data_IF_766494252550
#
_entry.id   IF_766494252550
#
_cell.length_a   1.000
_cell.length_b   1.000
_cell.length_c   1.000
_cell.angle_alpha   90.00
_cell.angle_beta   90.00
_cell.angle_gamma   90.00
#
_symmetry.space_group_name_H-M   'P 1'
#
loop_
_entity.id
_entity.type
_entity.pdbx_description
1 polymer ?
#
# COMPACT_ATOMS: atom_id res chain seq x y z
N UNK A 1 -5.89 -21.43 19.86
CA UNK A 1 -5.90 -22.04 18.59
C UNK A 1 -4.27 -21.88 18.48
N UNK A 2 -3.50 -20.92 18.36
CA UNK A 2 -1.99 -20.83 18.50
C UNK A 2 -1.38 -22.31 18.82
N UNK A 3 -1.44 -22.51 20.19
CA UNK A 3 -0.74 -23.46 21.35
C UNK A 3 -1.19 -24.88 20.30
N UNK A 4 -2.10 -25.15 19.66
CA UNK A 4 -2.94 -26.11 19.27
C UNK A 4 -2.08 -26.74 17.73
N UNK A 5 -1.59 -25.52 16.78
CA UNK A 5 -1.11 -25.76 15.41
C UNK A 5 0.03 -25.77 15.67
N UNK A 6 0.87 -25.11 16.62
CA UNK A 6 2.30 -25.62 16.73
C UNK A 6 2.19 -27.04 17.62
N UNK A 7 1.17 -27.47 18.17
CA UNK A 7 1.72 -28.77 18.61
C UNK A 7 1.31 -30.01 17.44
N UNK A 8 0.49 -29.56 16.84
CA UNK A 8 0.52 -30.58 15.20
C UNK A 8 1.56 -30.13 14.28
N UNK A 9 2.30 -28.70 14.13
CA UNK A 9 3.55 -28.31 13.54
C UNK A 9 4.85 -28.97 14.07
N UNK A 10 5.45 -29.23 15.76
CA UNK A 10 5.70 -30.06 16.30
C UNK A 10 5.97 -31.69 16.16
N UNK A 11 4.81 -32.25 16.18
CA UNK A 11 4.79 -33.29 16.29
C UNK A 11 4.82 -34.09 14.59
N UNK A 12 4.58 -33.44 13.72
CA UNK A 12 5.12 -33.94 12.31
C UNK A 12 6.74 -33.38 11.55
N UNK A 13 7.11 -32.51 12.76
CA UNK A 13 8.55 -31.70 12.62
C UNK A 13 9.18 -32.85 13.42
N UNK A 14 8.67 -33.27 14.08
CA UNK A 14 9.54 -34.86 15.19
C UNK A 14 9.55 -35.80 13.98
N UNK A 15 8.10 -36.43 13.73
CA UNK A 15 8.52 -37.74 12.53
C UNK A 15 9.28 -37.41 11.40
N UNK A 16 9.36 -36.14 10.72
CA UNK A 16 9.78 -35.93 9.78
C UNK A 16 11.86 -35.66 10.21
N UNK A 17 12.49 -35.04 11.17
CA UNK A 17 13.76 -35.30 11.80
C UNK A 17 13.95 -36.59 12.00
N UNK A 18 13.38 -37.47 12.81
CA UNK A 18 13.43 -39.00 12.99
C UNK A 18 13.56 -39.73 11.50
N UNK A 19 12.93 -39.60 10.77
CA UNK A 19 12.49 -40.26 9.17
C UNK A 19 13.90 -40.14 8.55
N UNK A 20 14.52 -38.51 8.68
CA UNK A 20 15.73 -37.67 8.47
C UNK A 20 16.84 -38.89 8.88
N UNK A 21 17.10 -38.77 10.20
CA UNK A 21 17.99 -39.36 10.77
C UNK A 21 18.33 -40.87 10.98
N UNK A 22 17.10 -41.55 10.63
CA UNK A 22 17.39 -42.83 10.32
C UNK A 22 17.45 -43.45 8.84
N UNK A 23 17.15 -42.30 8.07
CA UNK A 23 17.58 -42.37 6.56
C UNK A 23 19.13 -42.50 6.42
N UNK A 24 20.00 -41.09 7.32
CA UNK A 24 21.13 -40.76 7.53
C UNK A 24 22.04 -42.01 8.42
N UNK A 25 21.46 -43.01 9.39
CA UNK A 25 21.82 -43.76 10.14
C UNK A 25 21.91 -45.17 9.18
N UNK A 26 20.74 -45.35 7.98
CA UNK A 26 21.29 -46.40 7.60
C UNK A 26 21.90 -46.70 5.74
N UNK A 27 22.09 -45.11 5.38
CA UNK A 27 23.33 -44.77 4.25
C UNK A 27 24.42 -44.16 4.45
N UNK A 28 24.61 -43.62 5.45
CA UNK A 28 25.89 -43.26 5.20
C UNK A 28 26.35 -43.70 6.14
N UNK A 29 27.77 -44.56 5.89
CA UNK A 29 28.95 -45.37 6.69
C UNK A 29 30.00 -44.34 7.13
N UNK A 30 30.16 -43.33 6.72
CA UNK A 30 31.46 -42.47 7.73
C UNK A 30 30.19 -41.97 8.83
N UNK A 31 31.14 -42.73 9.94
CA UNK A 31 30.48 -42.31 11.49
C UNK A 31 30.51 -40.63 11.79
N UNK A 32 31.92 -39.94 11.27
CA UNK A 32 31.77 -38.52 11.36
C UNK A 32 31.17 -37.86 10.57
N UNK A 33 30.66 -37.69 9.15
CA UNK A 33 29.74 -37.41 8.02
C UNK A 33 28.46 -37.67 8.69
N UNK A 34 28.04 -38.94 9.40
CA UNK A 34 26.94 -39.37 10.06
C UNK A 34 26.46 -38.42 11.45
N UNK A 35 27.98 -38.07 12.33
CA UNK A 35 27.48 -37.38 13.67
C UNK A 35 26.73 -36.10 13.20
N UNK A 36 27.86 -35.31 12.29
CA UNK A 36 27.36 -34.25 11.48
C UNK A 36 26.48 -33.56 11.37
N UNK A 37 26.29 -34.41 10.11
CA UNK A 37 24.38 -34.50 9.79
C UNK A 37 23.16 -34.53 10.47
N UNK A 38 23.31 -35.45 11.38
CA UNK A 38 22.08 -35.86 13.21
C UNK A 38 22.17 -34.40 13.71
N UNK A 39 23.29 -33.90 14.05
CA UNK A 39 23.60 -33.18 15.11
C UNK A 39 22.48 -31.63 13.92
N UNK A 40 23.04 -31.14 12.67
CA UNK A 40 22.70 -30.21 11.87
C UNK A 40 21.14 -30.53 11.37
N UNK A 41 20.87 -31.75 11.79
CA UNK A 41 19.21 -31.60 11.31
C UNK A 41 18.01 -31.51 12.81
N UNK A 42 19.05 -32.41 13.62
CA UNK A 42 18.35 -32.05 15.41
C UNK A 42 18.61 -30.40 15.54
N UNK A 43 19.12 -29.50 15.17
CA UNK A 43 19.77 -28.34 15.68
C UNK A 43 18.63 -27.32 14.90
N UNK A 44 18.37 -27.75 13.68
CA UNK A 44 17.34 -26.43 12.89
C UNK A 44 16.17 -26.37 13.81
N UNK A 45 15.99 -25.33 13.49
CA UNK A 45 15.10 -24.24 14.78
C UNK A 45 13.40 -24.39 13.88
N UNK A 46 12.42 -24.66 14.96
CA UNK A 46 11.04 -25.31 14.74
C UNK A 46 10.71 -23.39 14.25
N UNK A 47 9.50 -23.56 13.41
CA UNK A 47 8.71 -22.48 13.30
C UNK A 47 7.72 -22.70 14.22
N UNK A 48 7.33 -21.83 14.73
CA UNK A 48 6.46 -21.03 16.11
C UNK A 48 5.28 -19.50 15.35
N UNK A 49 4.52 -20.25 15.05
CA UNK A 49 3.13 -19.66 14.67
C UNK A 49 2.49 -18.63 16.44
N UNK A 50 2.90 -17.53 15.47
CA UNK A 50 2.59 -16.32 17.14
C UNK A 50 1.14 -15.93 17.10
N UNK A 51 0.87 -14.94 17.73
CA UNK A 51 -0.82 -14.77 18.16
C UNK A 51 -0.43 -13.22 16.30
N UNK A 52 0.24 -12.68 16.18
CA UNK A 52 0.36 -12.01 14.82
C UNK A 52 0.38 -12.77 14.02
N UNK A 53 0.55 -13.33 13.57
CA UNK A 53 0.46 -14.62 12.48
C UNK A 53 -1.17 -15.25 12.55
N UNK A 54 -2.26 -15.02 13.72
CA UNK A 54 -3.50 -15.24 13.32
C UNK A 54 -4.41 -14.58 13.55
N UNK A 55 -3.61 -12.97 13.86
CA UNK A 55 -4.64 -11.91 14.03
C UNK A 55 -4.92 -11.64 12.08
N UNK A 56 -6.11 -11.54 12.24
CA UNK A 56 -6.94 -10.63 11.06
C UNK A 56 -6.09 -9.29 10.94
N UNK A 57 -5.50 -9.25 9.70
CA UNK A 57 -5.11 -7.21 9.65
C UNK A 57 -5.36 -6.34 9.56
N UNK A 58 -5.50 -5.70 10.66
CA UNK A 58 -6.29 -4.67 10.75
C UNK A 58 -5.68 -3.73 9.79
N UNK A 59 -6.79 -3.35 8.54
CA UNK A 59 -6.45 -2.85 7.47
C UNK A 59 -6.57 -1.00 8.17
N UNK A 60 -5.50 -0.34 7.82
CA UNK A 60 -6.05 1.50 8.57
C UNK A 60 -7.36 1.44 7.32
N UNK A 61 -7.68 2.27 7.79
CA UNK A 61 -9.02 2.79 7.65
C UNK A 61 -8.66 4.18 7.29
N UNK A 62 -8.13 4.24 5.66
CA UNK A 62 -8.44 5.39 4.93
C UNK A 62 -9.34 6.08 5.10
N UNK A 63 -9.45 7.36 6.03
CA UNK A 63 -10.23 8.18 5.89
C UNK A 63 -11.10 9.32 4.80
N UNK A 64 -12.13 8.78 4.42
CA UNK A 64 -12.81 9.75 2.95
C UNK A 64 -13.05 11.22 3.79
N UNK A 65 -12.55 12.37 3.01
CA UNK A 65 -13.19 13.39 3.53
C UNK A 65 -14.74 13.06 3.25
N UNK A 66 -15.46 14.17 3.67
CA UNK A 66 -17.10 14.22 3.81
C UNK A 66 -17.56 14.93 2.68
N UNK A 67 -16.53 15.59 2.08
CA UNK A 67 -17.37 16.28 0.69
C UNK A 67 -17.31 15.23 -0.35
N UNK A 68 -16.53 14.00 0.21
CA UNK A 68 -15.96 12.92 -0.89
C UNK A 68 -16.93 11.52 -0.46
N UNK A 69 -17.41 11.80 0.60
CA UNK A 69 -18.45 10.40 1.13
C UNK A 69 -19.72 10.67 0.06
N UNK A 70 -20.32 9.14 0.26
CA UNK A 70 -21.47 8.84 0.08
C UNK A 70 -22.52 9.24 1.08
N UNK A 71 -23.68 10.26 0.32
CA UNK A 71 -24.54 10.58 0.82
C UNK A 71 -26.21 9.71 1.35
N UNK A 72 -25.48 8.18 1.25
CA UNK A 72 -26.36 7.86 1.30
C UNK A 72 -26.82 7.24 3.43
N UNK A 73 -27.50 6.81 3.43
CA UNK A 73 -27.87 5.98 4.70
C UNK A 73 -27.31 5.14 4.83
N UNK A 74 -26.84 4.31 5.60
CA UNK A 74 -26.58 2.54 6.59
C UNK A 74 -28.28 2.42 6.99
N UNK A 75 -28.53 1.27 6.92
CA UNK A 75 -29.44 0.46 7.95
C UNK A 75 -29.07 0.80 9.34
N UNK A 76 -28.09 1.44 10.09
CA UNK A 76 -28.03 1.76 11.62
C UNK A 76 -28.31 3.80 11.55
N UNK A 77 -28.93 4.12 10.20
CA UNK A 77 -28.91 5.43 10.11
C UNK A 77 -28.00 6.19 10.03
N UNK A 78 -26.32 5.43 9.87
CA UNK A 78 -25.54 6.10 9.55
C UNK A 78 -25.29 6.36 8.16
N UNK A 79 -24.15 7.51 7.96
CA UNK A 79 -23.83 8.39 7.06
C UNK A 79 -22.88 7.24 6.18
N UNK A 80 -23.00 6.26 4.68
CA UNK A 80 -22.02 5.82 4.45
C UNK A 80 -20.65 5.85 3.96
N UNK A 81 -20.06 5.76 4.97
CA UNK A 81 -18.17 6.24 5.04
C UNK A 81 -17.90 5.56 3.71
N UNK A 82 -18.15 5.19 2.75
CA UNK A 82 -17.55 4.85 1.40
C UNK A 82 -17.49 6.42 0.22
N UNK A 83 -16.79 6.07 -0.24
CA UNK A 83 -16.09 7.17 -1.46
C UNK A 83 -17.57 6.95 -2.78
N UNK A 84 -17.60 8.30 -2.28
CA UNK A 84 -18.64 8.95 -3.89
C UNK A 84 -18.18 8.50 -5.23
N UNK A 85 -19.36 7.72 -6.14
CA UNK A 85 -19.08 7.07 -7.30
C UNK A 85 -18.83 8.47 -8.65
N UNK A 86 -17.39 8.83 -8.88
CA UNK A 86 -17.72 10.12 -10.24
C UNK A 86 -18.36 11.84 -9.43
N UNK A 87 -19.25 11.85 -10.27
CA UNK A 87 -20.34 12.94 -10.01
C UNK A 87 -21.61 12.45 -9.45
N UNK A 88 -21.25 11.14 -9.08
CA UNK A 88 -22.62 10.68 -8.32
C UNK A 88 -22.74 10.83 -6.48
N UNK A 89 -23.56 11.28 -6.02
CA UNK A 89 -23.79 11.53 -4.80
C UNK A 89 -23.67 10.23 -4.14
N UNK A 90 -23.85 9.05 -4.38
CA UNK A 90 -23.71 7.73 -3.76
C UNK A 90 -22.50 7.08 -4.27
N UNK A 91 -22.27 6.02 -3.50
CA UNK A 91 -20.87 4.81 -3.70
C UNK A 91 -21.41 4.10 -4.99
N UNK A 92 -20.17 3.60 -5.31
CA UNK A 92 -20.98 1.97 -6.41
C UNK A 92 -22.24 1.18 -6.06
N UNK A 93 -22.54 0.79 -4.27
CA UNK A 93 -23.19 0.19 -3.91
C UNK A 93 -24.35 0.56 -3.85
N UNK A 94 -24.68 1.74 -3.12
CA UNK A 94 -25.55 2.54 -3.40
C UNK A 94 -26.31 3.14 -5.13
N UNK A 95 -25.41 3.53 -5.71
CA UNK A 95 -25.75 3.37 -7.02
C UNK A 95 -26.82 2.50 -7.50
N UNK A 96 -25.91 0.65 -7.06
CA UNK A 96 -26.70 -0.67 -7.44
C UNK A 96 -28.09 -0.71 -6.81
N UNK A 97 -28.08 -0.17 -5.51
CA UNK A 97 -29.07 -0.70 -4.63
C UNK A 97 -29.84 0.47 -3.61
N UNK A 98 -31.17 0.26 -3.06
CA UNK A 98 -32.03 1.37 -2.68
C UNK A 98 -30.81 2.28 -1.48
N UNK A 99 -30.94 2.83 -1.25
CA UNK A 99 -30.32 3.87 -0.12
C UNK A 99 -31.28 3.30 1.02
N UNK A 100 -30.99 3.21 2.31
CA UNK A 100 -32.09 3.28 3.66
C UNK A 100 -32.54 4.97 3.88
N UNK A 101 -32.38 6.03 3.02
CA UNK A 101 -32.35 7.35 3.59
C UNK A 101 -31.14 7.82 2.84
N UNK A 102 -31.19 9.66 2.56
CA UNK A 102 -30.33 10.51 2.63
C UNK A 102 -29.63 11.22 3.41
N UNK A 103 -28.42 11.47 3.47
CA UNK A 103 -28.45 13.19 4.75
C UNK A 103 -28.74 14.29 4.03
N UNK A 104 -29.07 15.40 4.88
CA UNK A 104 -30.04 16.17 4.17
C UNK A 104 -28.95 17.03 4.41
N UNK A 105 -28.16 16.99 4.80
CA UNK A 105 -26.71 18.48 4.88
C UNK A 105 -26.46 18.46 3.86
N UNK A 106 -25.98 19.62 3.30
CA UNK A 106 -24.78 19.26 2.13
C UNK A 106 -23.39 19.38 2.49
N UNK A 107 -23.15 17.86 2.27
CA UNK A 107 -21.40 18.28 2.68
C UNK A 107 -20.55 19.68 2.22
N UNK A 108 -19.78 19.54 2.91
CA UNK A 108 -19.12 20.91 3.03
C UNK A 108 -18.22 20.89 0.84
N UNK A 109 -18.07 22.20 0.27
CA UNK A 109 -17.80 21.90 -1.00
C UNK A 109 -16.40 21.68 -0.69
N UNK A 110 -16.10 21.35 -1.73
CA UNK A 110 -14.49 20.85 -1.96
C UNK A 110 -13.47 22.33 -2.17
N UNK A 111 -13.00 22.10 -1.00
CA UNK A 111 -11.57 23.55 -0.70
C UNK A 111 -10.42 22.99 -1.37
N UNK A 112 -10.39 21.73 -1.42
CA UNK A 112 -8.61 21.60 -1.88
C UNK A 112 -9.02 20.47 -3.02
N UNK A 113 -7.98 20.32 -4.21
CA UNK A 113 -8.27 19.69 -5.26
C UNK A 113 -6.54 18.54 -4.82
N UNK A 114 -6.69 17.49 -5.00
CA UNK A 114 -5.53 16.86 -5.21
C UNK A 114 -4.75 17.00 -6.76
N UNK A 115 -3.60 17.14 -6.61
CA UNK A 115 -3.09 16.84 -7.93
C UNK A 115 -1.97 16.29 -7.85
N UNK A 116 -1.36 15.59 -8.67
CA UNK A 116 -0.54 14.28 -8.68
C UNK A 116 0.70 15.01 -9.37
N UNK A 117 1.88 15.47 -8.97
CA UNK A 117 3.32 15.88 -9.20
C UNK A 117 4.09 14.47 -9.36
N UNK A 118 5.29 14.91 -10.51
CA UNK A 118 6.31 13.32 -10.46
C UNK A 118 7.42 14.36 -10.74
N UNK A 119 8.36 13.73 -10.57
CA UNK A 119 9.80 14.17 -10.40
C UNK A 119 9.79 14.12 -12.70
N UNK A 120 9.88 14.82 -13.12
CA UNK A 120 10.81 14.54 -14.19
C UNK A 120 12.23 15.93 -14.48
N UNK A 121 13.01 14.84 -15.01
CA UNK A 121 14.65 15.33 -15.23
C UNK A 121 14.47 16.23 -17.33
N UNK A 122 14.72 17.37 -16.54
CA UNK A 122 14.68 18.50 -18.20
C UNK A 122 16.17 18.98 -17.98
N UNK A 123 16.84 18.86 -19.31
CA UNK A 123 18.21 19.45 -19.46
C UNK A 123 19.37 19.05 -17.89
N UNK A 124 19.13 17.75 -17.35
CA UNK A 124 20.04 17.29 -16.54
C UNK A 124 19.90 17.51 -15.06
N UNK A 125 18.68 18.19 -14.53
CA UNK A 125 17.95 19.19 -13.24
C UNK A 125 16.58 18.59 -13.31
N UNK A 126 16.52 17.51 -12.06
CA UNK A 126 15.23 17.38 -11.84
C UNK A 126 14.05 18.29 -11.13
N UNK A 127 13.00 18.20 -11.91
CA UNK A 127 11.84 19.25 -11.86
C UNK A 127 10.31 18.45 -11.26
N UNK A 128 9.92 18.66 -10.19
CA UNK A 128 8.75 18.53 -9.76
C UNK A 128 7.66 18.80 -10.79
N UNK A 129 6.69 18.28 -11.75
CA UNK A 129 5.89 18.61 -12.60
C UNK A 129 4.74 18.16 -11.85
N UNK A 130 3.26 18.80 -13.21
CA UNK A 130 2.16 18.18 -13.14
C UNK A 130 1.32 17.86 -14.28
N UNK A 131 0.12 17.39 -14.92
CA UNK A 131 -0.45 16.70 -15.78
C UNK A 131 -0.79 18.38 -16.30
N UNK A 132 -0.48 19.73 -15.76
CA UNK A 132 -1.00 20.80 -16.30
C UNK A 132 -0.55 22.04 -17.03
N UNK A 133 1.08 21.17 -17.20
CA UNK A 133 2.22 21.87 -17.40
C UNK A 133 3.11 22.76 -16.72
N UNK A 134 2.33 23.09 -15.14
CA UNK A 134 2.99 23.16 -14.50
C UNK A 134 4.50 22.71 -13.12
N UNK A 135 5.20 23.52 -12.83
CA UNK A 135 6.35 23.18 -12.24
C UNK A 135 6.90 23.88 -11.09
N UNK A 136 6.49 23.02 -10.03
CA UNK A 136 6.63 23.71 -8.56
C UNK A 136 7.68 23.55 -7.62
N UNK A 137 8.01 24.42 -7.34
CA UNK A 137 8.64 25.04 -6.06
C UNK A 137 9.55 23.60 -5.40
N UNK A 138 10.54 23.11 -5.12
CA UNK A 138 11.46 22.13 -5.23
C UNK A 138 10.78 21.78 -3.19
N UNK A 139 11.18 22.72 -2.65
CA UNK A 139 11.08 23.37 -1.36
C UNK A 139 9.68 23.24 -0.85
N UNK A 140 9.00 23.68 -1.06
CA UNK A 140 7.21 23.64 -0.84
C UNK A 140 6.81 22.08 -1.11
N UNK A 141 6.94 21.03 -2.19
CA UNK A 141 6.94 20.16 -2.53
C UNK A 141 7.20 18.95 -1.03
N UNK A 142 8.77 18.81 -0.94
CA UNK A 142 9.06 18.44 -0.07
C UNK A 142 8.66 18.58 1.64
N UNK A 143 8.14 19.89 1.38
CA UNK A 143 7.54 20.02 2.74
C UNK A 143 6.33 19.63 3.14
N UNK A 144 5.56 19.31 2.26
CA UNK A 144 4.01 18.62 2.00
C UNK A 144 3.36 20.21 2.10
N UNK A 145 3.98 21.49 1.61
CA UNK A 145 2.56 23.12 2.16
C UNK A 145 1.88 22.81 1.09
N UNK A 146 0.65 23.36 1.31
CA UNK A 146 -0.99 23.48 0.78
C UNK A 146 -0.43 24.45 0.05
N UNK A 147 -1.12 24.02 -1.24
CA UNK A 147 -0.71 25.43 -2.53
C UNK A 147 0.07 25.79 -2.28
N UNK A 148 1.24 24.45 -3.37
CA UNK A 148 2.72 24.88 -3.59
C UNK A 148 3.28 26.19 -4.46
N UNK A 149 4.06 26.76 -4.63
CA UNK A 149 4.40 27.44 -5.30
C UNK A 149 4.50 27.11 -6.91
N UNK A 150 3.80 27.58 -7.93
CA UNK A 150 4.42 27.63 -9.27
C UNK A 150 5.47 28.16 -9.82
N UNK A 151 6.54 27.68 -10.12
CA UNK A 151 8.11 28.34 -10.09
C UNK A 151 7.78 28.54 -12.01
N UNK A 152 7.48 27.95 -13.00
CA UNK A 152 7.53 28.02 -14.12
C UNK A 152 6.42 27.01 -14.63
N UNK A 153 6.35 27.03 -15.87
CA UNK A 153 5.76 25.77 -17.10
C UNK A 153 6.65 25.55 -18.04
N UNK A 154 6.08 24.42 -18.05
CA UNK A 154 7.01 22.91 -19.42
C UNK A 154 6.27 22.98 -20.41
N UNK A 155 7.24 22.88 -21.56
CA UNK A 155 6.35 22.02 -22.89
C UNK A 155 6.32 21.14 -23.45
N UNK A 156 5.57 20.51 -23.79
CA UNK A 156 6.19 18.80 -24.61
C UNK A 156 6.40 19.43 -25.77
N UNK A 157 7.49 19.11 -26.59
CA UNK A 157 7.47 19.19 -28.13
C UNK A 157 6.98 17.55 -28.93
N UNK A 158 6.80 17.45 -30.21
CA UNK A 158 5.80 16.18 -30.63
C UNK A 158 6.86 15.05 -30.24
N UNK A 159 7.94 15.41 -30.60
CA UNK A 159 9.32 14.09 -30.10
C UNK A 159 9.12 13.82 -28.87
N UNK A 160 8.52 14.12 -27.63
CA UNK A 160 8.34 13.52 -26.29
C UNK A 160 9.27 14.44 -25.32
N UNK A 161 10.10 15.52 -25.85
CA UNK A 161 10.88 16.16 -25.05
C UNK A 161 10.21 17.23 -24.21
N UNK A 162 10.45 17.09 -22.77
CA UNK A 162 9.96 18.24 -22.57
C UNK A 162 10.99 19.25 -22.19
N UNK A 163 10.29 20.50 -22.12
CA UNK A 163 11.03 22.14 -22.12
C UNK A 163 10.62 22.84 -21.27
N UNK A 164 11.24 23.61 -21.44
CA UNK A 164 11.11 25.18 -19.80
C UNK A 164 11.44 26.58 -20.74
N UNK A 165 10.07 27.12 -21.44
CA UNK A 165 10.35 28.27 -22.85
C UNK A 165 10.95 29.24 -21.24
N UNK A 166 10.49 29.89 -20.51
CA UNK A 166 11.36 30.56 -19.68
C UNK A 166 12.57 30.95 -18.96
N UNK A 167 12.86 29.51 -19.37
CA UNK A 167 14.43 29.84 -19.14
C UNK A 167 15.41 30.16 -20.03
N UNK A 168 14.78 31.06 -21.18
CA UNK A 168 15.39 31.16 -22.26
C UNK A 168 15.27 32.83 -22.39
N UNK A 169 15.17 33.60 -21.60
CA UNK A 169 14.78 34.90 -21.68
C UNK A 169 15.82 35.70 -21.06
N UNK A 170 16.76 35.17 -21.12
CA UNK A 170 17.95 36.05 -20.35
C UNK A 170 19.49 35.58 -21.65
N UNK A 171 19.31 36.75 -22.81
CA UNK A 171 20.34 36.92 -23.94
C UNK A 171 20.35 38.35 -24.23
#
# INVERSE_FOLDING_TARGET
MEKRINKKIDTWRCTFKNDICTMIQSNVKDLQLQRELVEYVNGYESIVITKEDLAKRKRVKNMVPLCDQCCALRANGEQCTRRRKGEDKFCGTHVKGTPNGEIKDNPPMKTHKKIQVWIQEIRGISYYIDNSNNIYDHHDIVNNKDNPKIIARYSKGTDGKYDIPTLLQHK
#
